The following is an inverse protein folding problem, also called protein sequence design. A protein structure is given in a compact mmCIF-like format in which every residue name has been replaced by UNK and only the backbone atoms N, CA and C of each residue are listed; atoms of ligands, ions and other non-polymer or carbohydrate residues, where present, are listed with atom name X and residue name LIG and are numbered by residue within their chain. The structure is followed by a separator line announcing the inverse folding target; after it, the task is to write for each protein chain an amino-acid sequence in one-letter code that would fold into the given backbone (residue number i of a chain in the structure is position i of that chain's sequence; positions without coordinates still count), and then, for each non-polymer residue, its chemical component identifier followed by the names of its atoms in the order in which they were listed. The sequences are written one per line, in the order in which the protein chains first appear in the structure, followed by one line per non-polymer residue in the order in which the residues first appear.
data_IF_601293864311
#
_entry.id   IF_601293864311
#
_cell.length_a   1.000
_cell.length_b   1.000
_cell.length_c   1.000
_cell.angle_alpha   90.00
_cell.angle_beta   90.00
_cell.angle_gamma   90.00
#
_symmetry.space_group_name_H-M   'P 1'
#
loop_
_entity.id
_entity.type
_entity.pdbx_description
1 polymer ?
#
# COMPACT_ATOMS: atom_id res chain seq x y z
N UNK A 1 11.79 -12.54 -18.63
CA UNK A 1 12.41 -13.19 -20.22
C UNK A 1 12.18 -14.53 -20.45
N UNK A 2 11.99 -15.39 -20.03
CA UNK A 2 11.64 -16.76 -19.66
C UNK A 2 10.12 -17.16 -19.96
N UNK A 3 9.41 -16.32 -19.39
CA UNK A 3 7.75 -16.60 -19.69
C UNK A 3 7.30 -16.30 -20.91
N UNK A 4 8.22 -14.99 -22.08
CA UNK A 4 7.90 -14.39 -23.07
C UNK A 4 8.19 -16.02 -24.21
N UNK A 5 9.20 -16.51 -23.76
CA UNK A 5 9.49 -17.80 -24.75
C UNK A 5 8.53 -18.76 -24.55
N UNK A 6 7.74 -19.07 -23.52
CA UNK A 6 6.39 -19.61 -23.45
C UNK A 6 5.54 -19.88 -23.87
N UNK A 7 4.95 -17.91 -24.42
CA UNK A 7 3.21 -17.56 -24.54
C UNK A 7 3.34 -18.02 -25.47
N UNK A 8 2.36 -18.60 -26.27
CA UNK A 8 1.34 -18.75 -27.36
C UNK A 8 0.07 -17.84 -27.33
N UNK A 9 0.33 -16.99 -28.26
CA UNK A 9 0.88 -16.98 -29.50
C UNK A 9 1.80 -16.00 -30.49
N UNK A 10 2.35 -15.12 -29.32
CA UNK A 10 3.10 -13.88 -30.12
C UNK A 10 3.51 -13.16 -28.50
N UNK A 11 4.82 -13.32 -28.56
CA UNK A 11 5.91 -12.76 -27.84
C UNK A 11 5.83 -11.32 -27.36
N UNK A 12 5.28 -10.85 -28.57
CA UNK A 12 4.84 -8.69 -28.39
C UNK A 12 3.78 -9.23 -27.68
N UNK A 13 2.24 -9.37 -27.37
CA UNK A 13 1.65 -8.98 -26.75
C UNK A 13 1.74 -9.43 -25.41
N UNK A 14 2.48 -10.35 -24.65
CA UNK A 14 3.07 -9.52 -23.15
C UNK A 14 3.86 -8.44 -23.10
N UNK A 15 5.37 -8.45 -23.88
CA UNK A 15 5.44 -7.42 -23.51
C UNK A 15 4.53 -6.05 -23.75
N UNK A 16 4.00 -5.63 -24.27
CA UNK A 16 2.37 -4.60 -24.28
C UNK A 16 1.85 -5.34 -23.14
N UNK A 17 1.45 -5.73 -23.00
CA UNK A 17 0.71 -6.71 -21.85
C UNK A 17 1.63 -6.37 -19.86
N UNK A 18 2.80 -6.50 -20.24
CA UNK A 18 3.34 -6.68 -18.72
C UNK A 18 3.48 -4.72 -18.83
N UNK A 19 3.47 -4.01 -20.15
CA UNK A 19 4.23 -2.54 -19.89
C UNK A 19 2.39 -1.01 -19.49
N UNK A 20 1.56 -2.29 -20.29
CA UNK A 20 -0.17 -1.28 -19.65
C UNK A 20 -0.18 -1.89 -17.96
N UNK A 21 0.08 -2.92 -17.54
CA UNK A 21 -0.14 -3.82 -16.63
C UNK A 21 0.63 -2.94 -15.23
N UNK A 22 2.20 -2.72 -15.73
CA UNK A 22 2.79 -1.94 -14.63
C UNK A 22 2.28 -0.27 -15.24
N UNK A 23 2.03 0.33 -15.97
CA UNK A 23 1.65 1.51 -16.11
C UNK A 23 0.40 1.79 -14.94
N UNK A 24 -0.57 1.07 -15.16
CA UNK A 24 -1.84 0.97 -14.65
C UNK A 24 -1.64 0.65 -12.86
N UNK A 25 -0.60 -0.13 -12.41
CA UNK A 25 -0.37 -0.34 -11.12
C UNK A 25 0.40 1.08 -10.69
N UNK A 26 1.49 1.32 -11.16
CA UNK A 26 2.29 2.95 -10.73
C UNK A 26 1.18 3.87 -10.56
N UNK A 27 0.09 4.24 -11.80
CA UNK A 27 -0.81 5.19 -11.88
C UNK A 27 -1.80 4.77 -10.62
N UNK A 28 -2.17 4.17 -10.59
CA UNK A 28 -2.81 3.28 -9.24
C UNK A 28 -2.13 4.42 -7.83
N UNK A 29 -1.12 3.12 -7.94
CA UNK A 29 -0.31 3.78 -6.60
C UNK A 29 -0.01 5.40 -6.53
N UNK A 30 0.17 6.31 -7.37
CA UNK A 30 0.64 7.52 -7.73
C UNK A 30 -0.56 7.80 -7.36
N UNK A 31 -1.65 7.80 -7.48
CA UNK A 31 -3.32 8.51 -7.08
C UNK A 31 -3.27 7.94 -5.61
N UNK A 32 -3.17 6.96 -4.93
CA UNK A 32 -3.68 6.23 -4.23
C UNK A 32 -3.27 6.52 -2.60
N UNK A 33 -1.45 6.93 -2.76
CA UNK A 33 -0.74 7.68 -1.97
C UNK A 33 -1.10 8.97 -1.13
N UNK A 34 -1.09 9.60 -2.02
CA UNK A 34 -1.08 11.04 -1.92
C UNK A 34 -2.43 11.27 -1.06
N UNK A 35 -3.97 10.74 -1.72
CA UNK A 35 -4.95 10.80 -0.84
C UNK A 35 -4.66 10.08 0.76
N UNK A 36 -4.39 9.17 0.91
CA UNK A 36 -4.33 8.31 1.91
C UNK A 36 -3.36 9.59 2.67
N UNK A 37 -2.22 10.12 2.28
CA UNK A 37 -1.79 11.30 3.20
C UNK A 37 -2.50 12.21 3.38
N UNK A 38 -3.58 12.82 2.80
CA UNK A 38 -4.15 13.76 2.59
C UNK A 38 -5.42 13.58 3.68
N UNK A 39 -5.58 12.10 4.25
CA UNK A 39 -7.14 11.56 4.69
C UNK A 39 -6.26 11.47 6.44
N UNK A 40 -5.17 11.01 6.14
CA UNK A 40 -4.38 11.20 7.57
C UNK A 40 -3.65 12.21 8.11
N UNK A 41 -3.54 13.26 7.57
CA UNK A 41 -3.13 14.63 8.03
C UNK A 41 -4.76 15.29 8.37
N UNK A 42 -5.40 15.28 8.03
CA UNK A 42 -7.02 15.43 8.15
C UNK A 42 -7.31 14.76 9.15
N UNK A 43 -6.76 13.93 9.17
CA UNK A 43 -7.45 13.61 11.01
C UNK A 43 -6.97 13.87 12.03
N UNK A 44 -5.49 14.75 11.82
CA UNK A 44 -5.08 16.19 12.72
C UNK A 44 -4.82 15.29 14.21
N UNK A 45 -3.69 14.13 13.93
CA UNK A 45 -3.13 13.11 14.58
C UNK A 45 -1.66 13.31 14.91
N UNK A 46 -0.68 14.28 13.62
CA UNK A 46 0.00 14.37 13.74
C UNK A 46 1.01 15.73 13.38
N UNK A 47 0.79 16.47 14.45
CA UNK A 47 0.95 18.26 14.35
C UNK A 47 1.67 18.61 12.93
N UNK A 48 2.84 17.84 12.70
CA UNK A 48 4.19 18.03 11.74
C UNK A 48 3.57 17.88 10.23
N UNK A 49 2.64 17.31 9.81
CA UNK A 49 1.67 16.91 8.86
C UNK A 49 1.03 17.78 8.71
N UNK A 50 0.00 18.97 9.65
CA UNK A 50 -0.42 19.94 9.36
C UNK A 50 -0.56 20.52 7.97
N UNK A 51 0.89 21.31 7.16
CA UNK A 51 1.48 21.34 6.38
C UNK A 51 0.99 21.04 4.93
N UNK A 52 0.17 19.77 5.39
CA UNK A 52 -0.13 18.99 3.99
C UNK A 52 -1.34 18.92 4.50
N UNK A 53 -2.46 19.24 4.88
CA UNK A 53 -3.47 19.54 5.31
C UNK A 53 -4.60 20.28 3.97
N UNK A 54 -5.09 19.71 3.12
CA UNK A 54 -5.67 20.00 2.15
C UNK A 54 -7.83 20.09 2.64
N UNK A 55 -8.24 21.09 2.26
CA UNK A 55 -9.36 21.26 1.95
C UNK A 55 -10.28 20.22 1.45
N UNK A 56 -11.59 19.58 2.15
CA UNK A 56 -12.36 18.92 1.70
C UNK A 56 -12.98 18.92 -0.31
N UNK A 57 -12.52 18.45 -1.27
CA UNK A 57 -12.58 18.79 -2.42
C UNK A 57 -10.98 19.14 -3.30
N UNK A 58 -10.04 20.05 -2.62
CA UNK A 58 -9.00 20.11 -2.98
C UNK A 58 -7.94 18.79 -3.68
N UNK A 59 -7.19 19.21 -4.69
CA UNK A 59 -6.49 18.38 -5.09
C UNK A 59 -5.06 18.17 -4.31
N UNK A 60 -5.10 17.08 -3.55
CA UNK A 60 -3.45 17.01 -2.74
C UNK A 60 -2.28 17.38 -2.74
N UNK A 61 -2.02 18.84 -3.71
CA UNK A 61 -1.10 18.79 -4.86
C UNK A 61 0.17 19.05 -4.20
N UNK A 62 0.40 19.30 -2.74
CA UNK A 62 1.61 19.44 -1.82
C UNK A 62 1.99 17.83 -1.59
N UNK A 63 0.73 16.82 -1.36
CA UNK A 63 1.07 15.46 -0.85
C UNK A 63 1.30 14.63 -2.02
N UNK A 64 0.70 15.13 -3.31
CA UNK A 64 1.39 14.63 -4.51
C UNK A 64 2.79 14.76 -4.92
N UNK A 65 3.37 16.21 -4.86
CA UNK A 65 4.54 16.38 -5.32
C UNK A 65 5.26 15.92 -4.56
N UNK A 66 5.43 15.68 -3.02
CA UNK A 66 6.46 14.87 -1.89
C UNK A 66 6.09 13.25 -2.35
N UNK A 67 5.14 12.91 -2.48
CA UNK A 67 5.14 11.25 -3.10
C UNK A 67 5.78 10.81 -4.38
N UNK A 68 5.53 12.28 -5.25
CA UNK A 68 6.33 12.27 -6.56
C UNK A 68 7.89 11.91 -6.30
N UNK A 69 7.85 13.16 -5.64
CA UNK A 69 9.64 13.24 -4.88
C UNK A 69 10.11 12.24 -4.08
N UNK A 70 9.72 11.27 -3.43
CA UNK A 70 10.31 10.14 -3.29
C UNK A 70 10.04 9.16 -4.17
N UNK A 71 9.36 8.61 -5.18
CA UNK A 71 9.32 7.75 -5.85
C UNK A 71 10.32 8.07 -7.27
N UNK A 72 10.57 9.62 -7.62
CA UNK A 72 11.89 9.89 -8.34
C UNK A 72 13.29 9.43 -7.98
N UNK A 73 13.58 9.75 -6.43
CA UNK A 73 14.37 9.47 -5.54
C UNK A 73 14.34 7.82 -5.71
N UNK A 74 13.64 7.04 -5.64
CA UNK A 74 13.28 5.44 -5.82
C UNK A 74 13.77 4.68 -7.34
N UNK A 75 13.40 5.78 -8.26
CA UNK A 75 13.65 5.63 -9.75
C UNK A 75 15.17 5.52 -10.06
N UNK A 76 15.85 6.84 -9.45
CA UNK A 76 17.18 7.00 -9.46
C UNK A 76 17.96 5.94 -9.05
N UNK A 77 17.66 5.26 -7.93
CA UNK A 77 18.95 4.29 -7.12
C UNK A 77 18.49 2.95 -8.82
N UNK A 78 17.60 2.84 -9.49
CA UNK A 78 17.89 2.21 -10.57
C UNK A 78 17.88 0.79 -10.88
N UNK A 79 17.67 -0.31 -8.59
CA UNK A 79 17.99 -1.60 -9.05
C UNK A 79 17.19 -1.62 -8.21
N UNK A 80 15.76 -2.71 -8.89
CA UNK A 80 14.77 -2.87 -8.31
C UNK A 80 14.95 -3.97 -7.36
N UNK A 81 16.08 -4.83 -7.48
CA UNK A 81 16.55 -6.18 -6.20
C UNK A 81 16.99 -5.16 -4.57
N UNK A 82 17.55 -4.06 -4.72
CA UNK A 82 17.33 -3.14 -3.21
C UNK A 82 15.89 -2.30 -3.18
N UNK A 83 15.06 -1.97 -3.85
CA UNK A 83 14.14 -1.65 -3.82
C UNK A 83 12.62 -2.37 -3.20
N UNK A 84 12.57 -3.75 -3.55
CA UNK A 84 11.48 -4.79 -3.76
C UNK A 84 11.51 -5.59 -2.19
N UNK A 85 12.89 -5.48 -1.47
CA UNK A 85 12.70 -6.12 -0.59
C UNK A 85 11.50 -4.87 0.99
N UNK A 86 12.69 -3.82 0.22
CA UNK A 86 12.62 -2.42 1.70
C UNK A 86 10.91 -2.32 1.35
N UNK A 87 10.39 -2.59 0.40
CA UNK A 87 8.82 -2.14 -0.11
C UNK A 87 8.24 -3.32 0.24
N UNK A 88 8.73 -4.07 0.21
CA UNK A 88 8.10 -5.78 1.21
C UNK A 88 8.22 -5.26 2.93
N UNK A 89 9.14 -4.94 2.96
CA UNK A 89 9.13 -5.13 4.66
C UNK A 89 8.04 -3.91 5.20
N UNK A 90 7.59 -2.84 4.37
CA UNK A 90 7.10 -1.68 4.85
C UNK A 90 5.34 -2.15 4.67
N UNK A 91 5.08 -3.14 3.61
CA UNK A 91 3.64 -3.23 3.32
C UNK A 91 3.59 -4.75 4.37
N UNK A 92 4.78 -5.78 4.77
CA UNK A 92 4.31 -6.68 6.13
C UNK A 92 3.87 -6.12 7.25
N UNK A 93 4.77 -5.11 7.51
CA UNK A 93 4.59 -4.09 8.56
C UNK A 93 3.01 -3.85 8.85
N UNK A 94 2.77 -3.02 7.79
CA UNK A 94 1.39 -2.55 7.59
C UNK A 94 0.22 -3.88 7.45
N UNK A 95 0.35 -5.17 7.09
CA UNK A 95 -0.52 -6.35 7.46
C UNK A 95 -0.30 -6.88 8.82
N UNK A 96 0.77 -6.69 9.23
CA UNK A 96 0.92 -7.28 10.42
C UNK A 96 0.38 -6.22 11.61
N UNK A 97 0.32 -5.16 11.39
CA UNK A 97 -0.13 -4.14 12.19
C UNK A 97 -1.59 -4.10 12.45
N UNK A 98 -2.34 -4.22 11.27
CA UNK A 98 -3.89 -4.57 10.54
C UNK A 98 -3.96 -5.65 11.72
N UNK A 99 -3.82 -6.74 11.41
CA UNK A 99 -4.07 -8.02 12.38
C UNK A 99 -3.57 -7.77 13.33
N UNK A 100 -2.76 -7.52 13.91
CA UNK A 100 -2.90 -7.50 15.36
C UNK A 100 -3.23 -6.33 15.98
N UNK A 101 -4.11 -5.33 15.36
CA UNK A 101 -5.11 -4.49 15.91
C UNK A 101 -6.26 -5.15 15.80
N UNK A 102 -6.66 -6.00 14.74
CA UNK A 102 -7.79 -6.93 14.88
C UNK A 102 -7.71 -7.55 15.91
N UNK A 103 -6.81 -8.75 16.63
CA UNK A 103 -6.78 -9.23 17.57
C UNK A 103 -6.68 -8.99 18.98
N UNK A 104 -6.39 -7.62 18.98
CA UNK A 104 -6.33 -6.92 20.08
C UNK A 104 -7.98 -6.45 20.42
N UNK A 105 -7.92 -5.44 19.72
CA UNK A 105 -9.67 -5.34 19.64
C UNK A 105 -10.52 -6.55 19.85
N UNK A 106 -10.37 -7.69 19.40
CA UNK A 106 -11.11 -8.93 19.70
C UNK A 106 -10.73 -9.66 20.98
N UNK A 107 -9.46 -9.83 21.78
CA UNK A 107 -9.08 -10.01 22.79
C UNK A 107 -9.79 -8.73 24.12
N UNK A 108 -9.66 -8.01 23.59
CA UNK A 108 -10.13 -6.78 24.46
C UNK A 108 -11.66 -6.30 24.73
N UNK A 109 -12.32 -6.84 24.01
CA UNK A 109 -13.98 -7.01 23.49
C UNK A 109 -13.95 -5.40 23.80
N UNK A 110 -13.57 -4.69 23.23
CA UNK A 110 -13.75 -3.28 22.36
C UNK A 110 -15.09 -2.99 22.06
N UNK A 111 -15.85 -2.25 22.40
CA UNK A 111 -17.79 -1.88 22.44
C UNK A 111 -17.87 -1.41 21.08
N UNK A 112 -17.23 -0.74 20.51
CA UNK A 112 -17.19 -0.48 19.12
C UNK A 112 -17.11 -1.93 17.95
N UNK A 113 -16.08 -2.61 18.34
CA UNK A 113 -16.06 -3.59 17.62
C UNK A 113 -16.92 -4.82 17.35
N UNK A 114 -17.94 -4.96 16.46
CA UNK A 114 -18.48 -6.03 16.09
C UNK A 114 -18.16 -6.42 14.79
N UNK A 115 -17.40 -7.55 14.35
CA UNK A 115 -17.47 -8.30 13.02
C UNK A 115 -18.36 -8.46 12.79
N UNK A 116 -18.96 -8.60 11.40
CA UNK A 116 -20.61 -9.08 10.73
C UNK A 116 -20.03 -10.03 9.82
N UNK A 117 -18.67 -10.18 9.47
CA UNK A 117 -18.15 -11.49 9.04
C UNK A 117 -18.22 -12.80 9.36
N UNK A 118 -18.82 -14.00 8.90
CA UNK A 118 -19.08 -15.19 8.77
C UNK A 118 -17.96 -15.77 9.70
N UNK A 119 -16.43 -15.41 8.72
CA UNK A 119 -15.68 -16.27 9.17
C UNK A 119 -14.18 -15.44 10.05
N UNK A 120 -14.34 -14.60 10.37
CA UNK A 120 -13.69 -13.83 11.70
C UNK A 120 -13.87 -14.39 12.67
N UNK A 121 -12.10 -14.64 13.25
CA UNK A 121 -11.89 -15.42 14.11
C UNK A 121 -10.63 -15.05 14.52
N UNK A 122 -10.71 -14.61 15.95
CA UNK A 122 -8.91 -14.06 16.48
C UNK A 122 -8.12 -15.11 16.16
N UNK A 123 -8.12 -16.05 15.71
CA UNK A 123 -7.17 -17.21 15.46
C UNK A 123 -6.47 -16.62 14.24
N UNK A 124 -7.41 -16.61 13.17
CA UNK A 124 -7.07 -16.20 12.04
C UNK A 124 -6.54 -15.01 11.66
N UNK A 125 -6.49 -13.79 12.51
CA UNK A 125 -5.64 -13.06 12.88
C UNK A 125 -4.21 -12.89 13.08
N UNK A 126 -4.40 -13.60 14.36
CA UNK A 126 -3.14 -14.04 14.98
C UNK A 126 -2.32 -15.23 14.33
N UNK A 127 -2.31 -15.61 13.65
CA UNK A 127 -2.10 -16.27 12.44
C UNK A 127 -1.34 -15.63 11.01
N UNK A 128 -2.44 -14.83 10.80
CA UNK A 128 -1.85 -13.88 9.92
C UNK A 128 -0.83 -13.10 10.29
N UNK A 129 -0.49 -12.53 11.56
CA UNK A 129 0.30 -11.36 12.07
C UNK A 129 1.61 -12.92 11.93
N UNK A 130 1.80 -13.66 12.55
CA UNK A 130 2.97 -14.36 12.93
C UNK A 130 3.23 -14.23 11.39
N UNK A 131 2.60 -14.75 10.48
CA UNK A 131 2.98 -15.19 8.79
C UNK A 131 3.73 -13.89 8.25
N UNK A 132 3.48 -12.81 8.98
CA UNK A 132 3.72 -11.30 8.00
C UNK A 132 5.39 -10.43 9.13
N UNK A 133 5.21 -11.70 10.17
CA UNK A 133 6.66 -11.39 11.17
C UNK A 133 8.20 -12.53 10.72
#
# INVERSE_FOLDING_TARGET
LLTATVAWPAPVIIHIGIILSTLGAALQSLTGAPNLLAAIANDDILPVLKYFKVAEGGEPHLATLFTAFICIGCVIIGNLDLITPTITMFFLLCYAGVNLSCFLLDLLDAPSWRPRWKYHHWSLSLFGASLCV
#
